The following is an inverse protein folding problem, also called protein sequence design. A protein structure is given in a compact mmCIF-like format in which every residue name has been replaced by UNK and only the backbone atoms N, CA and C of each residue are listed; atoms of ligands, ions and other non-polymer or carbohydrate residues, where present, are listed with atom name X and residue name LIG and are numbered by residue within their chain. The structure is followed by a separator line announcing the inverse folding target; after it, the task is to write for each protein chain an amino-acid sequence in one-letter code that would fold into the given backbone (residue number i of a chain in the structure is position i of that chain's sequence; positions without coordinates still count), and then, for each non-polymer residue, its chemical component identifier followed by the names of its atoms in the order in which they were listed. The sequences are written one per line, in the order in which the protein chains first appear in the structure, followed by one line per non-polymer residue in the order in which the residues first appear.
data_IF_150298050425
#
_entry.id   IF_150298050425
#
_cell.length_a   1.000
_cell.length_b   1.000
_cell.length_c   1.000
_cell.angle_alpha   90.00
_cell.angle_beta   90.00
_cell.angle_gamma   90.00
#
_symmetry.space_group_name_H-M   'P 1'
#
loop_
_entity.id
_entity.type
_entity.pdbx_description
1 polymer ?
#
# COMPACT_ATOMS: atom_id res chain seq x y z
N UNK A 1 -17.91 6.49 15.62
CA UNK A 1 -16.99 7.47 15.03
C UNK A 1 -16.36 6.23 13.80
N UNK A 2 -16.66 6.55 12.40
CA UNK A 2 -16.29 5.61 11.54
C UNK A 2 -14.90 5.79 10.86
N UNK A 3 -14.05 5.09 11.17
CA UNK A 3 -13.10 5.09 10.66
C UNK A 3 -13.63 5.12 9.43
N UNK A 4 -12.80 6.54 8.42
CA UNK A 4 -12.92 6.64 7.05
C UNK A 4 -11.91 5.13 6.79
N UNK A 5 -12.41 4.51 5.71
CA UNK A 5 -11.89 3.47 4.80
C UNK A 5 -10.79 4.12 3.53
N UNK A 6 -10.13 4.06 4.07
CA UNK A 6 -8.67 4.71 3.21
C UNK A 6 -9.45 4.45 1.98
N UNK A 7 -9.17 5.63 1.01
CA UNK A 7 -9.29 5.63 -0.58
C UNK A 7 -8.21 5.12 -1.31
N UNK A 8 -8.55 3.78 -1.75
CA UNK A 8 -7.30 3.10 -2.69
C UNK A 8 -7.10 3.77 -4.07
N UNK A 9 -6.45 4.74 -4.53
CA UNK A 9 -6.02 4.99 -5.49
C UNK A 9 -5.16 4.23 -6.39
N UNK A 10 -5.39 3.09 -6.29
CA UNK A 10 -4.21 1.86 -7.10
C UNK A 10 -4.52 2.01 -8.67
N UNK A 11 -6.36 1.88 -8.66
CA UNK A 11 -6.76 1.84 -9.84
C UNK A 11 -6.54 2.50 -10.60
N UNK A 12 -6.99 3.71 -9.87
CA UNK A 12 -6.67 5.29 -10.64
C UNK A 12 -5.37 5.65 -11.07
N UNK A 13 -4.22 5.40 -10.30
CA UNK A 13 -3.14 5.46 -10.70
C UNK A 13 -2.60 4.02 -11.35
N UNK A 14 -3.38 3.21 -11.87
CA UNK A 14 -3.05 2.06 -12.90
C UNK A 14 -3.46 2.65 -14.00
N UNK A 15 -4.77 2.99 -14.55
CA UNK A 15 -5.50 3.19 -15.48
C UNK A 15 -4.67 4.91 -16.11
N UNK A 16 -4.72 5.99 -15.07
CA UNK A 16 -3.43 6.87 -15.49
C UNK A 16 -2.30 7.05 -16.42
N UNK A 17 -2.13 5.64 -15.23
CA UNK A 17 -0.07 5.14 -15.88
C UNK A 17 -0.44 4.71 -17.21
N UNK A 18 -1.68 3.64 -17.54
CA UNK A 18 -1.91 3.06 -19.15
C UNK A 18 -2.35 4.14 -19.85
N UNK A 19 -3.19 4.96 -19.90
CA UNK A 19 -3.68 6.13 -20.20
C UNK A 19 -2.40 6.36 -21.26
N UNK A 20 -1.66 7.43 -20.07
CA UNK A 20 -0.52 8.09 -20.44
C UNK A 20 0.81 7.17 -20.81
N UNK A 21 0.74 5.98 -20.89
CA UNK A 21 1.68 4.93 -21.66
C UNK A 21 1.15 5.00 -23.01
N UNK A 22 -0.26 4.35 -22.80
CA UNK A 22 -0.60 4.20 -24.55
C UNK A 22 -0.56 5.14 -25.45
N UNK A 23 -0.42 6.53 -25.45
CA UNK A 23 0.09 7.60 -26.46
C UNK A 23 1.10 7.54 -26.57
N UNK A 24 2.29 7.29 -25.98
CA UNK A 24 3.47 7.06 -26.00
C UNK A 24 3.60 6.05 -27.13
N UNK A 25 3.41 4.59 -27.02
CA UNK A 25 3.25 3.41 -27.56
C UNK A 25 2.75 3.75 -28.92
N UNK A 26 1.80 4.20 -28.61
CA UNK A 26 1.29 4.36 -30.45
C UNK A 26 1.97 5.53 -31.07
N UNK A 27 2.50 6.29 -30.96
CA UNK A 27 3.04 6.94 -31.35
C UNK A 27 4.78 6.28 -31.87
N UNK A 28 5.52 5.64 -30.74
CA UNK A 28 6.38 4.77 -31.53
C UNK A 28 6.04 3.50 -32.59
N UNK A 29 4.97 2.73 -32.15
CA UNK A 29 4.43 1.98 -33.17
C UNK A 29 3.61 2.78 -34.55
N UNK A 30 3.69 3.78 -34.81
CA UNK A 30 3.58 4.49 -35.81
C UNK A 30 4.40 4.79 -36.58
N UNK A 31 5.53 5.68 -35.56
CA UNK A 31 6.93 6.04 -36.50
C UNK A 31 7.50 4.59 -36.46
N UNK A 32 7.58 3.35 -35.90
CA UNK A 32 7.81 2.43 -36.39
C UNK A 32 7.58 1.71 -37.74
N UNK A 33 6.40 1.69 -37.87
CA UNK A 33 5.38 1.70 -38.96
C UNK A 33 5.67 2.08 -40.61
N UNK A 34 5.74 3.83 -40.16
CA UNK A 34 5.93 5.02 -41.21
C UNK A 34 7.03 5.01 -41.36
N UNK A 35 8.52 5.16 -40.49
CA UNK A 35 9.99 5.16 -41.01
C UNK A 35 10.27 6.21 -40.47
N UNK A 36 9.12 7.33 -41.22
CA UNK A 36 9.39 8.93 -40.53
C UNK A 36 8.12 9.90 -40.53
N UNK A 37 7.43 10.21 -39.77
CA UNK A 37 6.15 10.83 -39.34
C UNK A 37 6.53 12.17 -40.09
N UNK A 38 5.88 12.36 -40.83
CA UNK A 38 5.88 13.90 -41.88
C UNK A 38 4.52 14.76 -41.89
N UNK A 39 4.58 16.18 -41.91
CA UNK A 39 3.48 16.62 -42.03
C UNK A 39 2.42 16.45 -40.85
N UNK A 40 1.38 17.11 -40.99
CA UNK A 40 0.14 17.64 -40.32
C UNK A 40 0.45 16.22 -38.57
N UNK A 41 0.51 15.13 -38.97
CA UNK A 41 0.66 13.89 -38.21
C UNK A 41 1.67 13.77 -37.53
N UNK A 42 2.75 14.66 -37.74
CA UNK A 42 3.42 14.66 -37.15
C UNK A 42 3.71 15.77 -35.46
N UNK A 43 2.94 16.86 -36.67
CA UNK A 43 2.54 18.01 -35.43
C UNK A 43 1.60 17.47 -34.29
N UNK A 44 0.81 16.78 -34.99
CA UNK A 44 -0.54 16.18 -34.01
C UNK A 44 0.34 15.04 -33.14
N UNK A 45 1.00 14.03 -33.40
CA UNK A 45 1.72 13.37 -32.80
C UNK A 45 3.01 14.06 -31.31
N UNK A 46 3.30 15.53 -31.87
CA UNK A 46 3.86 16.17 -30.48
C UNK A 46 3.55 16.83 -30.09
N UNK A 47 2.11 17.00 -30.59
CA UNK A 47 1.49 18.29 -29.39
C UNK A 47 0.90 16.67 -28.84
N UNK A 48 0.33 15.55 -29.09
CA UNK A 48 0.02 14.46 -28.08
C UNK A 48 0.95 13.98 -26.97
N UNK A 49 2.36 13.85 -27.36
CA UNK A 49 3.32 13.80 -26.98
C UNK A 49 3.74 14.61 -25.32
N UNK A 50 3.83 16.02 -26.01
CA UNK A 50 3.94 17.12 -25.02
C UNK A 50 2.68 17.06 -23.92
N UNK A 51 1.70 16.83 -24.09
CA UNK A 51 0.33 16.54 -23.13
C UNK A 51 0.70 15.16 -22.22
N UNK A 52 0.74 14.27 -22.80
CA UNK A 52 1.05 13.14 -22.22
C UNK A 52 2.39 13.59 -21.29
N UNK A 53 3.20 14.10 -21.92
CA UNK A 53 4.62 14.29 -21.01
C UNK A 53 4.62 15.52 -19.97
N UNK A 54 3.66 15.76 -19.96
CA UNK A 54 3.08 16.95 -18.93
C UNK A 54 2.28 15.90 -17.33
N UNK A 55 1.72 15.21 -17.75
CA UNK A 55 0.87 14.51 -17.53
C UNK A 55 1.32 13.37 -16.56
N UNK A 56 2.53 12.77 -17.53
CA UNK A 56 3.18 12.06 -16.97
C UNK A 56 4.54 12.32 -16.05
N UNK A 57 4.61 13.62 -15.62
CA UNK A 57 5.83 14.57 -14.72
C UNK A 57 4.45 14.32 -13.29
N UNK A 58 3.17 14.70 -14.10
CA UNK A 58 2.44 15.09 -12.22
C UNK A 58 1.96 13.71 -11.86
N UNK A 59 1.82 12.42 -12.80
CA UNK A 59 1.67 11.26 -12.34
C UNK A 59 2.57 10.12 -11.58
N UNK A 60 4.03 10.68 -12.03
CA UNK A 60 4.91 10.01 -11.59
C UNK A 60 5.27 10.49 -10.44
N UNK A 61 5.31 12.25 -10.21
CA UNK A 61 5.43 12.57 -8.64
C UNK A 61 4.30 11.98 -7.67
N UNK A 62 2.67 12.25 -8.17
CA UNK A 62 2.10 11.30 -7.19
C UNK A 62 2.13 9.89 -7.04
N UNK A 63 2.61 9.41 -8.21
CA UNK A 63 2.77 7.34 -8.48
C UNK A 63 4.08 7.04 -7.33
N UNK A 64 5.05 7.89 -7.37
CA UNK A 64 6.03 7.39 -6.90
C UNK A 64 5.92 7.81 -5.30
N UNK A 65 5.10 9.02 -5.10
CA UNK A 65 4.97 9.33 -3.54
C UNK A 65 3.33 8.18 -2.67
N UNK A 66 2.92 7.85 -3.74
CA UNK A 66 2.29 6.50 -3.14
C UNK A 66 2.35 5.29 -3.30
N UNK A 67 3.07 5.01 -4.45
CA UNK A 67 4.36 4.04 -4.09
C UNK A 67 5.36 4.38 -2.66
N UNK A 68 5.73 5.08 -2.18
CA UNK A 68 6.67 5.16 -1.30
C UNK A 68 5.78 5.08 0.05
N UNK A 69 4.69 5.45 0.09
CA UNK A 69 3.81 5.62 1.36
C UNK A 69 3.73 4.06 1.78
N UNK A 70 2.77 3.53 0.05
CA UNK A 70 2.31 2.37 0.68
C UNK A 70 3.65 1.02 1.11
N UNK A 71 4.72 1.57 0.19
CA UNK A 71 5.91 0.54 1.06
C UNK A 71 6.34 0.92 2.48
N UNK A 72 6.37 2.04 2.71
CA UNK A 72 7.07 2.69 4.44
C UNK A 72 5.74 2.09 5.36
N UNK A 73 4.72 2.21 4.68
CA UNK A 73 3.46 1.39 6.09
C UNK A 73 3.44 0.22 6.37
N UNK A 74 4.24 -0.64 5.13
CA UNK A 74 4.42 -2.17 4.92
C UNK A 74 5.87 -2.73 5.49
N UNK A 75 6.72 -1.95 5.92
CA UNK A 75 8.16 -2.15 6.12
C UNK A 75 7.87 -3.31 7.12
N UNK A 76 8.63 -4.47 7.30
CA UNK A 76 8.50 -5.26 8.61
C UNK A 76 9.20 -4.86 9.48
N UNK A 77 9.37 -5.29 10.82
CA UNK A 77 9.86 -5.35 12.14
C UNK A 77 11.44 -5.21 11.47
N UNK A 78 12.84 -4.77 12.59
CA UNK A 78 13.73 -5.27 12.29
C UNK A 78 13.76 -6.64 13.31
N UNK A 79 14.42 -7.68 12.18
CA UNK A 79 14.91 -8.62 13.09
C UNK A 79 13.81 -9.91 12.11
N UNK A 80 13.10 -9.64 11.17
CA UNK A 80 11.96 -10.37 10.55
C UNK A 80 12.51 -10.38 8.96
N UNK A 81 12.80 -11.50 8.07
CA UNK A 81 12.93 -11.70 6.60
C UNK A 81 11.70 -10.99 5.82
N UNK A 82 12.30 -10.12 4.61
CA UNK A 82 11.19 -9.37 3.82
C UNK A 82 10.54 -10.73 3.27
N UNK A 83 9.43 -10.21 3.14
CA UNK A 83 8.44 -10.96 2.37
C UNK A 83 8.34 -10.55 0.54
N UNK A 84 8.57 -11.81 -0.03
CA UNK A 84 8.57 -11.63 -1.46
C UNK A 84 7.94 -10.07 -2.32
N UNK A 85 7.11 -10.14 -1.60
CA UNK A 85 6.27 -8.90 -1.91
C UNK A 85 6.64 -7.45 -1.83
N UNK A 86 6.86 -7.70 -0.51
CA UNK A 86 7.58 -6.26 0.03
C UNK A 86 8.79 -5.93 -0.71
N UNK A 87 10.12 -7.51 -0.91
CA UNK A 87 11.19 -7.24 -1.82
C UNK A 87 10.76 -6.37 -3.34
N UNK A 88 9.95 -7.11 -3.83
CA UNK A 88 8.87 -6.77 -5.00
C UNK A 88 8.90 -4.93 -4.81
N UNK A 89 7.89 -4.54 -4.33
CA UNK A 89 7.39 -3.54 -3.49
C UNK A 89 8.39 -2.38 -3.78
N UNK A 90 9.68 -2.90 -2.94
CA UNK A 90 11.18 -2.16 -2.27
C UNK A 90 11.94 -1.77 -3.77
N UNK A 91 11.99 -3.29 -4.69
CA UNK A 91 12.64 -2.98 -6.07
C UNK A 91 11.91 -2.14 -7.13
N UNK A 92 10.24 -1.80 -7.07
CA UNK A 92 9.76 -0.46 -7.55
C UNK A 92 10.34 1.10 -7.35
N UNK A 93 9.83 0.86 -6.26
CA UNK A 93 10.01 2.20 -5.53
C UNK A 93 11.58 2.85 -5.87
N UNK A 94 12.57 1.87 -5.44
CA UNK A 94 13.80 1.61 -5.95
C UNK A 94 14.01 2.48 -7.22
N UNK A 95 13.68 1.77 -8.64
CA UNK A 95 13.54 2.19 -9.71
C UNK A 95 13.07 3.02 -10.33
N UNK A 96 12.00 3.41 -9.59
CA UNK A 96 11.16 4.91 -9.77
C UNK A 96 11.75 5.79 -9.46
N UNK A 97 12.60 6.01 -8.11
CA UNK A 97 13.02 7.23 -7.48
C UNK A 97 14.44 6.72 -8.61
N UNK A 98 15.08 6.22 -8.94
CA UNK A 98 16.33 6.27 -10.02
C UNK A 98 15.95 6.82 -11.53
N UNK A 99 14.79 6.28 -12.16
CA UNK A 99 14.49 7.13 -13.30
C UNK A 99 14.03 8.19 -12.98
N UNK A 100 13.41 8.69 -11.87
CA UNK A 100 12.70 10.11 -11.45
C UNK A 100 13.91 11.03 -12.07
N UNK A 101 15.61 10.71 -11.05
CA UNK A 101 16.31 11.48 -11.41
C UNK A 101 17.32 11.26 -13.10
N UNK A 102 16.91 10.00 -13.39
CA UNK A 102 17.36 10.14 -14.74
C UNK A 102 16.56 10.90 -15.69
N UNK A 103 15.43 10.89 -15.32
CA UNK A 103 14.62 11.61 -16.40
C UNK A 103 14.66 13.34 -15.85
N UNK A 104 14.39 14.02 -14.80
CA UNK A 104 14.79 15.27 -13.99
C UNK A 104 16.13 16.14 -14.54
N UNK A 105 17.25 15.02 -13.75
CA UNK A 105 18.45 15.92 -13.83
C UNK A 105 18.99 16.41 -15.14
N UNK A 106 19.08 15.34 -16.31
CA UNK A 106 18.92 16.03 -17.62
C UNK A 106 18.02 17.27 -18.01
N UNK A 107 17.05 16.97 -17.87
CA UNK A 107 16.34 17.95 -18.34
C UNK A 107 16.25 19.22 -17.32
N UNK A 108 16.34 19.03 -16.28
CA UNK A 108 16.88 20.61 -15.26
C UNK A 108 18.03 21.04 -15.98
N UNK A 109 19.30 20.48 -16.45
CA UNK A 109 20.30 21.02 -17.12
C UNK A 109 20.34 21.80 -18.24
N UNK A 110 19.24 20.52 -19.03
CA UNK A 110 18.76 21.38 -20.32
C UNK A 110 18.59 22.86 -20.50
N UNK A 111 17.44 23.14 -19.01
CA UNK A 111 17.22 24.25 -19.05
C UNK A 111 17.71 25.32 -18.58
N UNK A 112 19.00 24.70 -17.51
CA UNK A 112 19.45 25.92 -17.14
C UNK A 112 20.75 26.29 -18.35
N UNK A 113 21.18 25.10 -18.91
CA UNK A 113 22.27 25.54 -20.39
C UNK A 113 21.81 26.03 -21.55
N UNK A 114 20.22 26.18 -21.57
CA UNK A 114 19.90 26.44 -23.01
C UNK A 114 20.02 25.53 -24.17
N UNK A 115 20.10 24.45 -23.38
CA UNK A 115 21.02 23.45 -24.65
C UNK A 115 19.50 22.54 -24.62
N UNK A 116 19.94 21.97 -25.84
CA UNK A 116 18.33 20.81 -26.55
C UNK A 116 19.22 19.31 -25.76
N UNK A 117 18.29 18.59 -25.26
CA UNK A 117 18.15 17.60 -24.48
C UNK A 117 19.14 16.52 -25.17
N UNK A 118 19.55 16.43 -26.46
CA UNK A 118 20.77 15.61 -27.20
C UNK A 118 21.85 15.91 -26.61
N UNK A 119 22.20 17.62 -26.61
CA UNK A 119 23.18 18.03 -26.46
C UNK A 119 23.76 17.74 -24.93
N UNK A 120 22.76 17.79 -23.93
CA UNK A 120 23.07 17.45 -22.36
C UNK A 120 23.35 15.84 -22.22
N UNK A 121 22.45 14.99 -23.50
CA UNK A 121 22.97 13.66 -23.12
C UNK A 121 23.87 13.55 -23.61
N UNK A 122 24.61 13.74 -24.50
CA UNK A 122 25.88 13.18 -25.16
C UNK A 122 26.07 11.77 -25.38
N UNK A 123 25.00 11.33 -25.74
CA UNK A 123 24.94 9.49 -26.56
C UNK A 123 23.93 8.32 -25.82
N UNK A 124 23.81 9.80 -24.60
CA UNK A 124 22.70 8.49 -23.38
C UNK A 124 21.16 9.23 -23.69
N UNK A 125 21.03 9.27 -24.92
CA UNK A 125 19.56 9.00 -25.58
C UNK A 125 19.11 8.20 -25.46
N UNK A 126 19.42 7.20 -25.28
CA UNK A 126 19.31 5.41 -25.15
C UNK A 126 18.22 5.36 -23.77
N UNK A 127 19.26 4.90 -22.71
CA UNK A 127 19.13 5.16 -21.12
C UNK A 127 17.97 6.26 -21.28
N UNK A 128 18.15 7.38 -21.05
CA UNK A 128 17.12 8.43 -20.79
C UNK A 128 15.69 8.13 -21.29
N UNK A 129 15.67 7.63 -23.08
CA UNK A 129 14.50 7.11 -23.52
C UNK A 129 13.38 6.14 -22.87
N UNK A 130 14.56 5.23 -22.02
CA UNK A 130 14.26 4.17 -21.59
C UNK A 130 13.68 4.28 -20.33
N UNK A 131 14.55 5.09 -19.46
CA UNK A 131 13.89 5.93 -18.02
C UNK A 131 12.35 6.33 -18.28
N UNK A 132 12.41 6.97 -19.20
CA UNK A 132 10.73 7.93 -19.80
C UNK A 132 9.75 6.63 -19.76
N UNK A 133 10.38 5.74 -20.53
CA UNK A 133 9.04 4.86 -21.22
C UNK A 133 9.17 3.79 -20.20
N UNK A 134 9.81 3.22 -19.20
CA UNK A 134 9.58 2.54 -18.03
C UNK A 134 8.82 2.91 -17.13
N UNK A 135 9.26 4.45 -16.71
CA UNK A 135 8.44 4.84 -15.65
C UNK A 135 6.87 4.50 -15.28
N UNK A 136 5.88 3.99 -16.51
CA UNK A 136 4.56 4.28 -16.46
C UNK A 136 4.54 2.82 -16.17
N UNK A 137 5.36 1.87 -16.41
CA UNK A 137 5.19 0.65 -16.07
C UNK A 137 5.48 0.08 -14.95
N UNK A 138 6.43 0.88 -14.18
CA UNK A 138 7.07 0.79 -12.63
C UNK A 138 5.70 1.58 -11.88
N UNK A 139 4.94 2.45 -12.53
CA UNK A 139 4.13 2.99 -11.42
C UNK A 139 2.52 2.16 -11.81
N UNK A 140 2.40 0.97 -12.98
CA UNK A 140 1.40 -0.08 -12.61
C UNK A 140 2.17 -1.19 -12.25
N UNK A 141 3.30 -1.68 -12.45
CA UNK A 141 3.57 -2.67 -11.48
C UNK A 141 3.31 -2.82 -9.68
N UNK A 142 4.06 -1.45 -9.68
CA UNK A 142 4.36 -0.76 -8.16
C UNK A 142 2.87 -1.07 -7.52
N UNK A 143 1.96 -0.23 -8.23
CA UNK A 143 0.55 0.53 -7.60
C UNK A 143 0.02 -1.34 -7.69
N UNK A 144 -0.08 -2.37 -8.70
CA UNK A 144 -0.60 -3.18 -8.90
C UNK A 144 0.21 -4.10 -7.09
N UNK A 145 1.50 -4.48 -7.07
CA UNK A 145 1.78 -5.42 -5.89
C UNK A 145 1.16 -4.58 -4.73
N UNK A 146 1.14 -3.12 -4.51
CA UNK A 146 1.27 -2.29 -3.55
C UNK A 146 -0.70 -2.80 -2.95
N UNK A 147 -1.33 -2.84 -4.12
CA UNK A 147 -2.95 -2.96 -4.22
C UNK A 147 -2.83 -4.24 -3.29
N UNK A 148 -2.15 -5.24 -3.64
CA UNK A 148 -2.48 -6.50 -3.28
C UNK A 148 -1.47 -6.78 -1.75
N UNK A 149 -0.89 -5.64 -1.79
CA UNK A 149 -0.04 -5.93 0.16
C UNK A 149 -1.34 -4.87 0.87
N UNK A 150 -2.04 -4.24 0.49
CA UNK A 150 -3.15 -3.49 0.83
C UNK A 150 -4.18 -4.05 1.34
N UNK A 151 -4.68 -4.32 0.59
CA UNK A 151 -6.10 -5.68 -0.25
C UNK A 151 -5.87 -7.00 0.87
N UNK A 152 -4.69 -7.81 1.05
CA UNK A 152 -4.45 -9.01 1.36
C UNK A 152 -4.10 -8.73 3.22
N UNK A 153 -3.86 -7.66 3.48
CA UNK A 153 -3.91 -6.88 4.62
C UNK A 153 -5.06 -6.59 5.32
N UNK A 154 -6.36 -5.92 4.46
CA UNK A 154 -7.61 -5.95 4.54
C UNK A 154 -8.43 -6.78 4.82
N UNK A 155 -7.99 -7.73 4.15
CA UNK A 155 -8.46 -9.41 3.76
C UNK A 155 -8.34 -10.14 5.23
N UNK A 156 -6.75 -10.29 5.50
CA UNK A 156 -6.40 -10.73 6.73
C UNK A 156 -6.95 -9.85 7.86
N UNK A 157 -7.26 -8.72 7.97
CA UNK A 157 -7.94 -8.05 9.03
C UNK A 157 -9.56 -8.43 8.72
N UNK A 158 -10.08 -8.52 7.54
CA UNK A 158 -11.48 -9.23 7.29
C UNK A 158 -11.74 -10.25 7.31
N UNK A 159 -11.10 -11.23 6.69
CA UNK A 159 -11.04 -12.55 7.00
C UNK A 159 -10.48 -13.22 8.44
N UNK A 160 -9.86 -12.22 9.26
CA UNK A 160 -9.61 -12.64 10.95
C UNK A 160 -11.21 -11.60 11.29
N UNK A 161 -11.75 -11.32 10.84
CA UNK A 161 -13.21 -10.61 11.28
C UNK A 161 -14.25 -11.65 11.05
N UNK A 162 -14.39 -12.00 9.73
CA UNK A 162 -15.37 -12.89 9.09
C UNK A 162 -15.05 -14.77 9.22
N UNK A 163 -13.97 -14.78 9.47
CA UNK A 163 -13.67 -16.53 9.95
C UNK A 163 -13.61 -16.29 11.84
N UNK A 164 -14.15 -15.73 12.30
CA UNK A 164 -14.75 -15.59 13.77
C UNK A 164 -16.11 -15.58 13.86
N UNK A 165 -16.49 -14.75 12.40
CA UNK A 165 -18.29 -14.86 12.41
C UNK A 165 -19.01 -16.37 11.97
N UNK A 166 -18.24 -16.39 10.92
CA UNK A 166 -18.70 -17.91 10.23
C UNK A 166 -18.07 -19.51 10.38
N UNK A 167 -17.57 -19.78 11.67
CA UNK A 167 -17.07 -21.07 11.77
C UNK A 167 -17.56 -21.38 13.47
N UNK A 168 -18.80 -22.09 12.96
CA UNK A 168 -19.37 -23.08 13.90
C UNK A 168 -18.79 -23.66 14.25
N UNK A 169 -16.96 -23.74 14.74
CA UNK A 169 -16.28 -25.24 14.64
C UNK A 169 -16.09 -25.29 16.07
N UNK A 170 -15.77 -26.42 16.75
CA UNK A 170 -15.57 -26.16 17.88
C UNK A 170 -14.06 -25.89 18.46
N UNK A 171 -13.85 -24.53 18.53
CA UNK A 171 -12.45 -24.61 19.18
C UNK A 171 -12.42 -24.99 20.72
N UNK A 172 -11.12 -25.78 20.68
CA UNK A 172 -10.75 -26.93 21.82
C UNK A 172 -10.89 -25.67 23.42
N UNK A 173 -11.57 -26.28 24.22
CA UNK A 173 -10.63 -26.80 25.37
C UNK A 173 -9.45 -26.36 26.07
N UNK A 174 -9.07 -25.45 25.86
CA UNK A 174 -8.22 -24.27 26.46
C UNK A 174 -8.31 -22.99 26.86
N UNK A 175 -9.24 -23.13 28.36
CA UNK A 175 -9.31 -22.09 29.04
C UNK A 175 -7.53 -21.79 29.45
N UNK A 176 -7.15 -20.48 29.57
CA UNK A 176 -5.97 -20.02 29.92
C UNK A 176 -6.04 -20.57 31.23
N UNK A 177 -5.13 -21.49 31.51
CA UNK A 177 -4.77 -21.83 33.12
C UNK A 177 -3.74 -20.56 33.74
N UNK A 178 -4.79 -19.25 34.23
CA UNK A 178 -3.95 -17.88 34.57
C UNK A 178 -4.42 -17.00 34.33
N UNK A 179 -5.47 -16.91 33.21
CA UNK A 179 -5.68 -15.37 32.59
C UNK A 179 -5.90 -14.22 34.00
N UNK A 180 -6.72 -14.50 35.14
CA UNK A 180 -6.43 -13.84 36.56
C UNK A 180 -4.96 -13.32 36.88
N UNK A 181 -3.86 -13.91 36.27
CA UNK A 181 -2.89 -13.82 37.03
C UNK A 181 -2.16 -12.41 36.02
N UNK A 182 -2.84 -11.62 34.70
CA UNK A 182 -2.57 -10.54 34.08
C UNK A 182 -2.36 -9.13 34.76
N UNK A 183 -1.35 -9.06 35.53
CA UNK A 183 -0.70 -7.32 36.04
C UNK A 183 -1.34 -7.35 37.23
N UNK A 184 -2.41 -7.73 37.80
CA UNK A 184 -2.73 -7.76 39.69
C UNK A 184 -3.86 -8.79 39.36
N UNK A 185 -4.05 -9.58 40.48
CA UNK A 185 -4.67 -11.04 41.27
C UNK A 185 -5.58 -10.78 40.86
N UNK A 186 -6.90 -10.75 39.89
CA UNK A 186 -8.31 -9.95 39.43
C UNK A 186 -8.85 -10.80 41.22
N UNK A 187 -9.41 -10.10 41.91
CA UNK A 187 -10.35 -10.42 42.94
C UNK A 187 -11.63 -10.96 42.06
N UNK A 188 -12.15 -12.38 43.12
CA UNK A 188 -13.96 -12.75 42.50
C UNK A 188 -14.43 -11.40 42.09
N UNK A 189 -14.77 -10.39 42.80
CA UNK A 189 -16.06 -9.06 43.35
C UNK A 189 -14.96 -8.44 41.52
N UNK A 190 -14.03 -8.54 40.83
CA UNK A 190 -13.55 -7.61 40.20
C UNK A 190 -14.07 -8.51 39.14
N UNK A 191 -13.49 -10.19 38.70
CA UNK A 191 -14.56 -10.95 37.99
C UNK A 191 -15.73 -10.52 37.58
N UNK A 192 -16.77 -10.43 38.56
CA UNK A 192 -17.60 -10.36 38.57
C UNK A 192 -18.54 -9.01 37.88
N UNK A 193 -17.45 -7.68 38.31
CA UNK A 193 -17.94 -6.69 38.10
C UNK A 193 -17.60 -6.54 36.35
N UNK A 194 -16.19 -6.88 35.90
CA UNK A 194 -15.44 -7.23 34.23
C UNK A 194 -16.70 -8.25 33.88
N UNK A 195 -17.46 -8.93 34.21
CA UNK A 195 -18.12 -9.82 33.41
C UNK A 195 -19.43 -9.44 32.67
N UNK A 196 -20.05 -8.39 33.89
CA UNK A 196 -21.19 -7.08 33.15
C UNK A 196 -21.00 -5.96 32.39
N UNK A 197 -19.94 -5.49 33.18
CA UNK A 197 -19.43 -4.12 32.71
C UNK A 197 -18.80 -3.73 31.07
N UNK A 198 -19.28 -3.01 31.09
CA UNK A 198 -18.43 -2.45 29.23
C UNK A 198 -17.22 -2.64 29.05
N UNK A 199 -17.05 -2.78 27.76
CA UNK A 199 -15.14 -3.21 27.40
C UNK A 199 -14.49 -1.68 27.31
N UNK A 200 -15.29 -0.70 27.48
CA UNK A 200 -14.79 0.57 27.71
C UNK A 200 -14.26 1.07 29.12
N UNK A 201 -15.52 0.91 29.97
CA UNK A 201 -15.05 0.95 30.92
C UNK A 201 -13.90 0.37 31.79
N UNK A 202 -13.62 -1.20 31.58
CA UNK A 202 -12.95 -2.49 31.61
C UNK A 202 -11.71 -1.71 31.59
N UNK A 203 -11.48 -1.50 29.98
CA UNK A 203 -10.05 -0.52 29.11
C UNK A 203 -9.65 0.64 30.28
N UNK A 204 -10.66 1.25 30.65
CA UNK A 204 -10.35 2.69 31.43
C UNK A 204 -10.06 2.78 32.99
N UNK A 205 -10.61 1.67 33.50
CA UNK A 205 -10.77 1.06 35.24
C UNK A 205 -9.34 0.62 35.43
N UNK A 206 -9.05 -0.78 34.17
CA UNK A 206 -7.72 -1.65 34.68
C UNK A 206 -6.38 -1.00 33.68
N UNK A 207 -6.49 -0.02 32.81
CA UNK A 207 -5.50 0.57 32.13
C UNK A 207 -5.14 -0.31 30.96
N UNK A 208 -6.60 -0.86 30.48
CA UNK A 208 -5.39 -2.08 29.61
C UNK A 208 -6.36 -1.55 28.08
N UNK A 209 -5.43 -2.13 26.88
CA UNK A 209 -6.03 -2.24 25.77
C UNK A 209 -7.94 -2.69 25.59
N UNK A 210 -8.15 -2.21 24.67
CA UNK A 210 -9.58 -2.36 24.43
C UNK A 210 -9.68 -4.20 23.86
N UNK A 211 -8.57 -4.63 22.87
CA UNK A 211 -8.98 -5.87 23.19
C UNK A 211 -8.33 -6.22 24.45
N UNK A 212 -7.48 -6.98 25.39
CA UNK A 212 -7.60 -7.36 26.84
C UNK A 212 -8.61 -6.79 27.03
N UNK A 213 -9.76 -6.19 27.06
CA UNK A 213 -10.68 -5.95 27.84
C UNK A 213 -11.67 -6.93 27.43
N UNK A 214 -11.98 -6.82 25.98
CA UNK A 214 -12.28 -7.52 25.77
C UNK A 214 -12.30 -9.66 26.12
N UNK A 215 -10.91 -9.43 25.71
CA UNK A 215 -10.74 -10.88 26.52
C UNK A 215 -11.41 -11.25 27.79
N UNK A 216 -10.56 -10.18 28.19
CA UNK A 216 -11.20 -10.25 30.01
C UNK A 216 -12.46 -10.35 30.53
N UNK A 217 -13.08 -9.80 29.51
CA UNK A 217 -14.55 -9.87 29.86
C UNK A 217 -15.34 -11.16 29.44
N UNK A 218 -14.75 -11.69 27.99
CA UNK A 218 -15.48 -13.03 27.85
C UNK A 218 -15.03 -14.05 28.85
N UNK A 219 -13.82 -14.11 29.23
CA UNK A 219 -13.04 -14.98 30.16
C UNK A 219 -13.95 -15.07 31.83
N UNK A 220 -14.35 -13.78 32.06
CA UNK A 220 -14.90 -13.55 33.17
C UNK A 220 -16.55 -13.77 33.03
N UNK A 221 -17.18 -14.17 31.75
CA UNK A 221 -18.44 -14.22 31.65
C UNK A 221 -18.50 -15.92 31.55
N UNK A 222 -17.96 -16.59 30.79
CA UNK A 222 -17.13 -18.18 30.75
C UNK A 222 -16.72 -18.85 32.30
N UNK A 223 -16.37 -17.84 33.22
CA UNK A 223 -15.80 -18.46 34.54
C UNK A 223 -17.14 -18.62 35.41
N UNK A 224 -18.27 -17.33 35.14
CA UNK A 224 -19.37 -17.53 36.01
C UNK A 224 -20.24 -18.42 35.59
N UNK A 225 -20.19 -18.72 34.26
CA UNK A 225 -21.29 -19.70 33.84
C UNK A 225 -20.66 -20.89 33.96
N UNK A 226 -19.58 -21.33 34.11
CA UNK A 226 -19.10 -22.73 34.60
C UNK A 226 -19.29 -22.98 36.39
N UNK A 227 -19.08 -21.75 36.99
CA UNK A 227 -19.36 -21.90 38.40
C UNK A 227 -20.67 -22.30 38.70
N UNK A 228 -21.72 -21.24 38.14
CA UNK A 228 -22.81 -21.52 38.07
C UNK A 228 -23.78 -22.89 37.72
N UNK A 229 -22.89 -23.74 36.59
CA UNK A 229 -23.13 -25.11 36.59
C UNK A 229 -22.81 -26.18 37.26
N UNK A 230 -21.53 -25.89 38.40
CA UNK A 230 -21.46 -26.47 39.53
C UNK A 230 -21.62 -26.57 40.74
N UNK A 231 -22.89 -25.28 40.91
CA UNK A 231 -23.45 -25.51 42.43
C UNK A 231 -25.05 -25.63 42.19
#
# INVERSE_FOLDING_TARGET
MKTAKGQDYSTMLIWASALVGMIRYAAAFLASDVGMIAGVTSEIVTVMLGVSGFFMGILSTFGTAYLFDGWRKKMPASGQKWPFKFSALTGFVGMAFVCELLILVPFTVSRMEHASMTDILQGGVWWWSTAVNIMPILLIGGASVGHQIVTVSSQGDAESFRQVSADGGKLSDKFPKGWRKVRKQLTEDQVRSIAVDQTKNIAFHFQVDDRTARNWRKYAQEELAKAEKQA
#
